data_IF_427349867008
#
_entry.id   IF_427349867008
#
_cell.length_a   1.000
_cell.length_b   1.000
_cell.length_c   1.000
_cell.angle_alpha   90.00
_cell.angle_beta   90.00
_cell.angle_gamma   90.00
#
_symmetry.space_group_name_H-M   'P 1'
#
loop_
_entity.id
_entity.type
_entity.pdbx_description
1 polymer ?
#
# COMPACT_ATOMS: atom_id res chain seq x y z
N UNK A 1 -25.34 -20.31 34.53
CA UNK A 1 -25.67 -21.00 34.43
C UNK A 1 -24.15 -21.92 33.44
N UNK A 2 -23.05 -22.25 34.11
CA UNK A 2 -21.50 -22.70 33.32
C UNK A 2 -21.66 -23.54 32.76
N UNK A 3 -21.37 -24.03 32.11
CA UNK A 3 -20.98 -25.87 31.46
C UNK A 3 -19.83 -25.43 31.01
N UNK A 4 -18.80 -25.72 31.46
CA UNK A 4 -17.17 -26.44 30.72
C UNK A 4 -17.45 -28.10 30.92
N UNK A 5 -16.97 -28.32 29.60
CA UNK A 5 -17.06 -29.67 28.96
C UNK A 5 -15.36 -30.00 29.07
N UNK A 6 -15.17 -31.36 29.88
CA UNK A 6 -13.75 -31.38 30.12
C UNK A 6 -13.30 -32.66 29.65
N UNK A 7 -12.76 -33.25 28.52
CA UNK A 7 -11.70 -34.64 29.00
C UNK A 7 -12.01 -35.74 29.40
N UNK A 8 -11.96 -37.19 28.59
CA UNK A 8 -11.68 -37.78 28.48
C UNK A 8 -11.23 -38.81 27.11
N UNK A 9 -9.66 -38.96 26.75
CA UNK A 9 -8.92 -39.71 27.41
C UNK A 9 -9.68 -41.56 27.34
N UNK A 10 -9.06 -42.40 26.32
CA UNK A 10 -8.45 -44.04 26.36
C UNK A 10 -8.24 -44.19 25.33
N UNK A 11 -6.76 -44.89 24.95
CA UNK A 11 -6.02 -45.71 25.42
C UNK A 11 -5.98 -46.77 24.64
N UNK A 12 -5.37 -47.45 23.52
CA UNK A 12 -5.23 -48.77 23.17
C UNK A 12 -5.54 -49.65 22.53
N UNK A 13 -4.76 -50.86 22.04
CA UNK A 13 -3.86 -51.15 21.45
C UNK A 13 -4.12 -52.74 20.88
N UNK A 14 -2.82 -52.77 19.99
CA UNK A 14 -2.35 -54.23 19.47
C UNK A 14 -2.99 -54.83 18.64
N UNK A 15 -2.90 -55.48 17.51
CA UNK A 15 -1.90 -56.36 17.01
C UNK A 15 -1.82 -57.27 16.20
N UNK A 16 -1.02 -57.61 15.42
CA UNK A 16 -0.77 -59.10 14.33
C UNK A 16 -0.80 -58.69 12.63
N UNK A 17 -0.07 -58.67 12.34
CA UNK A 17 0.90 -59.18 11.41
C UNK A 17 0.20 -61.09 10.76
N UNK A 18 0.19 -60.74 9.52
CA UNK A 18 0.99 -62.50 8.88
C UNK A 18 1.13 -61.26 7.92
N UNK A 19 2.59 -62.14 6.87
CA UNK A 19 3.18 -62.60 6.08
C UNK A 19 2.49 -63.14 4.66
N UNK A 20 2.49 -63.29 3.52
CA UNK A 20 4.03 -63.23 2.88
C UNK A 20 3.56 -63.47 1.70
N UNK A 21 4.05 -63.31 0.44
CA UNK A 21 4.30 -63.51 -0.75
C UNK A 21 4.73 -62.66 -1.79
N UNK A 22 7.05 -62.81 -2.05
CA UNK A 22 7.24 -62.25 -2.89
C UNK A 22 7.32 -63.17 -4.17
N UNK A 23 6.70 -62.87 -5.04
CA UNK A 23 7.25 -63.57 -6.45
C UNK A 23 7.91 -62.40 -7.53
N UNK A 24 8.97 -62.40 -8.13
CA UNK A 24 9.70 -61.25 -8.78
C UNK A 24 9.46 -62.25 -10.49
N UNK A 25 9.17 -61.47 -11.04
CA UNK A 25 9.09 -61.84 -12.54
C UNK A 25 9.59 -60.85 -13.23
N UNK A 26 10.74 -60.66 -14.39
CA UNK A 26 11.45 -59.37 -14.70
C UNK A 26 10.65 -58.78 -16.29
N UNK A 27 11.38 -58.23 -16.61
CA UNK A 27 10.63 -57.08 -17.96
C UNK A 27 10.45 -55.87 -17.91
N UNK A 28 11.44 -55.04 -18.40
CA UNK A 28 10.53 -54.06 -19.37
C UNK A 28 10.55 -52.89 -18.77
N UNK A 29 11.68 -51.66 -18.86
CA UNK A 29 11.05 -50.10 -19.16
C UNK A 29 12.13 -50.16 -20.89
N UNK A 30 11.39 -49.42 -21.56
CA UNK A 30 10.54 -47.83 -21.62
C UNK A 30 9.73 -47.05 -21.96
N UNK A 31 8.81 -46.24 -21.44
CA UNK A 31 8.20 -44.64 -22.31
C UNK A 31 8.31 -43.83 -21.11
N UNK A 32 8.87 -43.17 -21.23
CA UNK A 32 8.78 -41.99 -20.68
C UNK A 32 7.18 -41.25 -21.12
N UNK A 33 6.25 -41.07 -19.76
CA UNK A 33 5.38 -40.12 -20.25
C UNK A 33 5.72 -38.55 -18.90
N UNK A 34 6.24 -37.53 -19.14
CA UNK A 34 6.25 -36.56 -18.30
C UNK A 34 5.55 -35.62 -18.26
N UNK A 35 4.99 -36.06 -17.36
CA UNK A 35 3.67 -34.94 -17.00
C UNK A 35 4.99 -33.91 -16.34
N UNK A 36 4.38 -32.97 -17.74
CA UNK A 36 5.17 -31.23 -17.43
C UNK A 36 4.31 -30.60 -16.40
N UNK A 37 4.70 -30.91 -14.76
CA UNK A 37 4.27 -30.01 -14.09
C UNK A 37 4.95 -29.10 -13.86
N UNK A 38 4.30 -27.70 -14.58
CA UNK A 38 4.93 -26.69 -14.98
C UNK A 38 5.13 -25.36 -13.87
N UNK A 39 5.95 -26.12 -12.64
CA UNK A 39 6.44 -25.63 -11.75
C UNK A 39 6.53 -23.75 -11.79
N UNK A 40 5.60 -23.37 -11.05
CA UNK A 40 6.02 -21.54 -11.33
C UNK A 40 6.97 -21.28 -10.69
N UNK A 41 8.06 -20.78 -11.13
CA UNK A 41 9.07 -20.31 -10.77
C UNK A 41 8.88 -19.21 -9.90
N UNK A 42 9.54 -19.70 -8.70
CA UNK A 42 9.71 -18.59 -7.67
C UNK A 42 9.89 -16.63 -8.21
N UNK A 43 9.20 -15.76 -8.02
CA UNK A 43 9.55 -14.58 -8.68
C UNK A 43 10.90 -14.34 -7.32
N UNK A 44 11.91 -14.45 -8.11
CA UNK A 44 13.37 -13.87 -7.50
C UNK A 44 13.40 -12.49 -6.75
N UNK A 45 12.69 -12.73 -5.99
CA UNK A 45 12.98 -11.21 -4.83
C UNK A 45 14.50 -11.46 -4.51
N UNK A 46 14.96 -10.11 -4.92
CA UNK A 46 16.60 -10.08 -4.80
C UNK A 46 16.58 -10.16 -3.14
N UNK A 47 17.83 -10.78 -2.62
CA UNK A 47 17.95 -10.99 -1.50
C UNK A 47 18.14 -9.82 -0.59
N UNK A 48 18.40 -8.02 -1.28
CA UNK A 48 18.70 -7.20 -0.52
C UNK A 48 17.48 -6.34 -0.10
N UNK A 49 16.41 -7.41 -0.24
CA UNK A 49 14.90 -6.43 0.39
C UNK A 49 14.82 -7.53 1.29
N UNK A 50 15.16 -8.58 1.68
CA UNK A 50 14.09 -9.28 2.99
C UNK A 50 15.81 -8.55 4.13
N UNK A 51 16.74 -8.35 3.65
CA UNK A 51 17.88 -7.88 4.84
C UNK A 51 17.64 -6.46 4.80
N UNK A 52 16.95 -5.32 4.07
CA UNK A 52 16.79 -4.18 4.29
C UNK A 52 15.58 -4.07 5.35
N UNK A 53 14.50 -5.42 5.07
CA UNK A 53 12.79 -4.96 6.27
C UNK A 53 14.19 -5.60 7.77
N UNK A 54 14.51 -6.30 7.62
CA UNK A 54 15.63 -6.64 8.69
C UNK A 54 16.35 -5.55 9.83
N UNK A 55 16.81 -4.53 8.46
CA UNK A 55 17.78 -3.22 9.30
C UNK A 55 16.85 -2.36 9.26
N UNK A 56 15.61 -2.15 9.91
CA UNK A 56 14.66 -1.23 10.17
C UNK A 56 14.51 -0.43 9.44
N UNK A 57 15.20 -0.04 8.30
CA UNK A 57 14.56 0.84 7.62
C UNK A 57 13.78 0.53 6.12
N UNK A 58 12.36 1.23 6.98
CA UNK A 58 11.41 0.71 6.29
C UNK A 58 11.14 1.47 4.83
N UNK A 59 12.34 2.55 4.43
CA UNK A 59 12.39 3.23 3.31
C UNK A 59 12.14 2.04 2.06
N UNK A 60 11.48 2.57 1.06
CA UNK A 60 11.27 2.27 -0.10
C UNK A 60 11.56 3.45 -1.37
N UNK A 61 13.12 3.59 -2.15
CA UNK A 61 13.23 4.13 -3.33
C UNK A 61 12.15 4.11 -4.21
N UNK A 62 12.06 5.27 -4.99
CA UNK A 62 10.94 5.10 -5.70
C UNK A 62 11.38 6.12 -6.95
N UNK A 63 11.95 5.46 -8.50
CA UNK A 63 11.99 6.20 -9.49
C UNK A 63 11.15 6.67 -10.32
N UNK A 64 11.29 7.28 -11.75
CA UNK A 64 10.81 7.26 -12.64
C UNK A 64 10.28 6.03 -13.20
N UNK A 65 11.09 5.22 -13.14
CA UNK A 65 11.00 4.07 -14.24
C UNK A 65 10.32 2.79 -13.14
N UNK A 66 10.36 2.97 -11.83
CA UNK A 66 10.03 2.53 -10.63
C UNK A 66 8.69 1.78 -10.90
N UNK A 67 8.17 0.28 -11.00
CA UNK A 67 6.63 0.10 -11.94
C UNK A 67 5.69 -0.59 -10.49
N UNK A 68 4.77 0.81 -10.50
CA UNK A 68 3.96 1.08 -9.17
C UNK A 68 3.08 -0.45 -8.99
N UNK A 69 2.83 -1.42 -9.73
CA UNK A 69 2.57 -2.43 -9.00
C UNK A 69 3.30 -3.21 -8.02
N UNK A 70 4.10 -3.41 -8.56
CA UNK A 70 5.30 -4.37 -7.38
C UNK A 70 5.30 -3.63 -6.49
N UNK A 71 5.65 -2.00 -6.11
CA UNK A 71 5.55 -1.68 -5.15
C UNK A 71 3.89 -1.80 -4.34
N UNK A 72 2.58 -1.63 -5.14
CA UNK A 72 1.55 -1.75 -4.44
C UNK A 72 1.73 -3.12 -3.93
N UNK A 73 1.71 -4.16 -4.20
CA UNK A 73 2.16 -5.35 -3.99
C UNK A 73 3.00 -5.39 -2.21
N UNK A 74 4.12 -4.98 -2.12
CA UNK A 74 4.98 -4.62 -1.10
C UNK A 74 3.88 -3.80 -0.08
N UNK A 75 3.28 -2.99 -0.29
CA UNK A 75 2.32 -2.31 0.88
C UNK A 75 1.12 -2.88 0.72
N UNK A 76 0.26 -3.55 -0.12
CA UNK A 76 -0.59 -4.18 0.54
C UNK A 76 -0.25 -5.33 1.44
N UNK A 77 1.17 -6.19 1.23
CA UNK A 77 1.34 -7.47 1.86
C UNK A 77 1.89 -6.78 3.39
N UNK A 78 2.56 -5.56 3.54
CA UNK A 78 2.80 -4.88 4.70
C UNK A 78 1.62 -4.34 5.30
N UNK A 79 0.55 -4.03 5.07
CA UNK A 79 -0.52 -3.60 5.32
C UNK A 79 -1.27 -4.96 6.16
N UNK A 80 -1.19 -5.90 5.24
CA UNK A 80 -1.94 -7.25 6.19
C UNK A 80 -1.61 -7.88 7.32
N UNK A 81 0.19 -7.69 7.43
CA UNK A 81 0.80 -7.91 8.20
C UNK A 81 1.04 -7.55 9.44
N UNK A 82 1.29 -7.89 10.52
CA UNK A 82 1.61 -6.92 12.34
C UNK A 82 3.02 -6.40 11.92
N UNK A 83 3.32 -5.65 10.61
CA UNK A 83 4.16 -4.87 10.39
C UNK A 83 4.00 -3.57 9.85
N UNK A 84 4.98 -2.64 10.13
CA UNK A 84 4.73 -0.91 9.72
C UNK A 84 4.63 -1.04 8.05
N UNK A 85 3.97 -0.45 7.41
CA UNK A 85 3.88 0.31 6.22
C UNK A 85 5.29 0.50 6.08
N UNK A 86 5.43 0.82 4.40
CA UNK A 86 7.05 1.40 4.36
C UNK A 86 6.37 2.98 4.17
N UNK A 87 7.90 3.60 3.86
CA UNK A 87 7.39 4.71 3.68
C UNK A 87 8.14 4.72 2.08
N UNK A 88 7.59 5.47 1.04
CA UNK A 88 7.94 5.87 -0.38
C UNK A 88 9.05 7.16 -0.07
N UNK A 89 10.18 6.39 -0.60
CA UNK A 89 10.96 8.36 -0.93
C UNK A 89 10.83 8.13 -2.53
N UNK A 90 10.45 9.73 -3.12
CA UNK A 90 10.34 10.18 -4.36
C UNK A 90 10.83 11.24 -4.31
N UNK A 91 11.53 11.08 -5.27
CA UNK A 91 12.47 12.03 -5.92
C UNK A 91 11.75 13.42 -7.19
N UNK A 92 11.11 14.16 -7.32
CA UNK A 92 10.40 15.03 -8.87
C UNK A 92 9.15 14.36 -9.00
N UNK A 93 8.62 14.87 -10.03
CA UNK A 93 7.39 14.77 -10.83
C UNK A 93 6.78 13.44 -10.76
N UNK A 94 7.91 12.76 -11.83
CA UNK A 94 7.39 11.22 -12.84
C UNK A 94 7.72 10.28 -11.21
N UNK A 95 8.37 10.42 -10.35
CA UNK A 95 8.78 9.36 -9.34
C UNK A 95 7.41 9.19 -8.31
N UNK A 96 7.10 10.73 -7.99
CA UNK A 96 6.03 11.20 -7.21
C UNK A 96 4.61 10.80 -7.64
N UNK A 97 4.36 10.47 -9.13
CA UNK A 97 3.24 9.71 -9.71
C UNK A 97 2.99 8.61 -9.39
N UNK A 98 4.32 7.70 -9.60
CA UNK A 98 4.62 6.32 -9.37
C UNK A 98 4.32 6.15 -7.95
N UNK A 99 4.90 6.76 -7.55
CA UNK A 99 4.32 6.35 -5.64
C UNK A 99 3.09 6.32 -5.41
N UNK A 100 2.31 7.76 -5.54
CA UNK A 100 0.31 8.04 -5.72
C UNK A 100 0.11 6.58 -6.65
N UNK A 101 0.34 5.72 -7.80
CA UNK A 101 -0.13 5.39 -8.38
C UNK A 101 -0.37 4.00 -7.71
N UNK A 102 1.35 3.57 -7.10
CA UNK A 102 0.95 2.22 -6.19
C UNK A 102 0.42 2.09 -4.76
N UNK A 103 0.00 3.50 -4.10
CA UNK A 103 -0.26 3.54 -2.93
C UNK A 103 -1.90 3.51 -3.10
N UNK A 104 -2.43 3.83 -4.44
CA UNK A 104 -3.53 3.86 -5.12
C UNK A 104 -3.88 2.48 -5.61
N UNK A 105 -3.03 1.86 -6.04
CA UNK A 105 -3.29 0.25 -6.35
C UNK A 105 -3.02 -0.55 -5.62
N UNK A 106 -2.73 -0.29 -3.85
CA UNK A 106 -1.92 -1.32 -3.47
C UNK A 106 -3.90 -0.88 -2.03
N UNK A 107 -4.23 -0.36 -2.36
CA UNK A 107 -5.63 0.13 -1.83
C UNK A 107 -6.65 -0.53 -1.98
N UNK A 108 -6.57 -0.88 -3.80
CA UNK A 108 -7.69 -1.68 -4.44
C UNK A 108 -7.16 -3.29 -3.88
N UNK A 109 -6.06 -3.73 -3.51
CA UNK A 109 -5.72 -4.91 -3.51
C UNK A 109 -6.41 -5.24 -1.69
N UNK A 110 -6.28 -4.21 -0.95
CA UNK A 110 -6.84 -4.20 0.04
C UNK A 110 -8.74 -3.86 0.39
N UNK A 111 -8.67 -3.78 -0.92
CA UNK A 111 -10.67 -3.98 -1.22
C UNK A 111 -11.27 -5.14 -0.60
N UNK A 112 -10.48 -6.43 -0.76
CA UNK A 112 -10.76 -8.21 -0.04
C UNK A 112 -10.65 -8.03 1.02
N UNK A 113 -9.63 -7.18 1.81
CA UNK A 113 -9.52 -6.85 2.78
C UNK A 113 -10.57 -6.03 3.76
N UNK A 114 -12.12 -6.51 4.55
CA UNK A 114 -12.54 -5.80 4.42
C UNK A 114 -12.54 -4.39 5.26
N UNK A 115 -11.35 -5.07 6.76
CA UNK A 115 -10.94 -4.16 7.63
C UNK A 115 -10.06 -3.48 7.62
N UNK A 116 -8.81 -3.36 6.34
CA UNK A 116 -7.63 -2.61 6.45
C UNK A 116 -8.03 -1.45 5.05
N UNK A 117 -7.88 -0.01 5.13
CA UNK A 117 -7.39 0.49 4.24
C UNK A 117 -5.98 0.80 4.43
N UNK A 118 -5.18 1.27 3.41
CA UNK A 118 -4.11 2.74 3.28
C UNK A 118 -4.39 3.99 3.31
N UNK A 119 -4.03 5.30 3.68
CA UNK A 119 -3.72 6.86 3.22
C UNK A 119 -2.01 6.46 3.90
N UNK A 120 -1.67 8.01 2.95
CA UNK A 120 -0.36 8.46 2.87
C UNK A 120 -0.09 10.03 3.64
N UNK A 121 1.29 10.05 4.13
CA UNK A 121 1.12 11.40 4.78
C UNK A 121 2.60 12.06 4.25
N UNK A 122 2.40 12.97 3.35
CA UNK A 122 3.61 13.77 2.79
C UNK A 122 4.43 14.71 3.79
N UNK A 123 5.93 14.21 3.42
CA UNK A 123 6.54 14.94 4.29
C UNK A 123 8.27 15.37 3.17
N UNK A 124 8.55 16.66 3.65
CA UNK A 124 9.63 16.99 2.62
C UNK A 124 10.79 16.24 3.43
N UNK A 125 11.82 15.92 2.85
CA UNK A 125 13.17 15.30 2.69
C UNK A 125 14.01 16.50 2.18
N UNK A 126 15.62 16.57 2.87
CA UNK A 126 16.54 17.22 2.39
C UNK A 126 17.44 15.79 1.87
N UNK A 127 18.15 15.54 0.91
CA UNK A 127 19.06 14.41 -0.06
C UNK A 127 20.32 15.08 0.31
N UNK A 128 21.27 13.96 0.30
CA UNK A 128 22.63 14.51 0.38
C UNK A 128 23.33 14.91 -0.76
N UNK A 129 22.31 14.84 -1.70
CA UNK A 129 22.56 15.08 -3.20
C UNK A 129 21.96 16.44 -3.40
N UNK A 130 21.97 17.37 -2.35
CA UNK A 130 21.40 18.70 -2.26
C UNK A 130 19.74 18.54 -3.04
N UNK A 131 19.27 17.43 -3.10
CA UNK A 131 17.44 18.17 -3.71
C UNK A 131 16.61 17.65 -2.89
N UNK A 132 15.60 18.26 -3.09
CA UNK A 132 14.56 17.49 -2.30
C UNK A 132 13.39 16.79 -2.17
N UNK A 133 13.47 15.20 -1.74
CA UNK A 133 12.57 14.72 -2.05
C UNK A 133 11.07 14.62 -1.13
N UNK A 134 10.62 13.94 -1.06
CA UNK A 134 9.16 13.74 -0.42
C UNK A 134 9.35 12.24 0.02
N UNK A 135 8.84 11.87 0.74
CA UNK A 135 8.75 10.92 1.76
C UNK A 135 6.98 10.83 2.14
N UNK A 136 6.68 9.58 1.22
CA UNK A 136 4.88 9.45 1.73
C UNK A 136 4.94 8.31 2.35
N UNK A 137 4.53 8.80 3.98
CA UNK A 137 4.91 8.04 5.05
C UNK A 137 3.57 7.18 4.82
N UNK A 138 2.87 5.86 4.81
CA UNK A 138 2.37 4.92 4.81
C UNK A 138 1.59 4.63 6.24
N UNK A 139 0.42 4.94 6.38
CA UNK A 139 -0.34 4.19 7.56
C UNK A 139 -1.50 3.71 7.45
N UNK A 140 -1.37 2.31 8.29
CA UNK A 140 -3.02 1.85 8.01
C UNK A 140 -3.89 2.31 8.87
N UNK A 141 -5.34 2.23 7.70
CA UNK A 141 -6.44 2.72 8.72
C UNK A 141 -7.48 1.68 8.42
N UNK A 142 -8.19 1.84 9.49
CA UNK A 142 -9.97 0.71 9.09
C UNK A 142 -10.48 1.31 8.28
N UNK A 143 -10.92 0.79 7.03
CA UNK A 143 -11.78 0.96 6.27
C UNK A 143 -13.07 1.67 6.88
N UNK A 144 -13.51 2.64 6.52
CA UNK A 144 -14.81 3.39 6.72
C UNK A 144 -15.45 3.83 5.23
N UNK A 145 -16.93 3.50 5.34
CA UNK A 145 -17.60 3.71 3.85
C UNK A 145 -17.90 5.43 3.96
N UNK A 146 -18.20 5.63 5.24
CA UNK A 146 -19.61 7.26 5.38
C UNK A 146 -18.46 8.49 4.87
N UNK A 147 -19.15 9.01 4.05
CA UNK A 147 -19.08 10.38 4.16
C UNK A 147 -18.37 11.05 2.81
N UNK A 148 -18.15 10.28 1.93
CA UNK A 148 -17.30 10.82 0.75
C UNK A 148 -18.14 11.69 -0.36
N UNK A 149 -19.33 11.80 -0.03
CA UNK A 149 -20.41 12.51 -1.04
C UNK A 149 -20.25 14.18 -0.82
N UNK A 150 -19.95 14.68 0.56
CA UNK A 150 -20.11 15.99 0.95
C UNK A 150 -18.71 17.00 0.60
N UNK A 151 -17.64 16.17 0.29
CA UNK A 151 -16.24 16.96 0.01
C UNK A 151 -16.07 17.68 -0.73
N UNK A 152 -15.34 18.79 -0.48
CA UNK A 152 -15.07 19.59 -1.60
C UNK A 152 -14.32 19.45 -2.77
N UNK A 153 -14.43 19.49 -4.09
CA UNK A 153 -13.71 19.06 -4.85
C UNK A 153 -12.74 20.27 -5.42
N UNK A 154 -11.26 20.15 -5.39
CA UNK A 154 -10.65 21.09 -6.05
C UNK A 154 -9.69 20.41 -7.12
N UNK A 155 -9.02 20.84 -8.37
CA UNK A 155 -8.32 20.72 -9.38
C UNK A 155 -7.43 20.80 -9.11
N UNK A 156 -6.09 20.28 -9.03
CA UNK A 156 -4.48 20.85 -9.49
C UNK A 156 -4.48 20.47 -10.87
N UNK A 157 -3.43 21.35 -10.93
CA UNK A 157 -2.60 21.39 -12.43
C UNK A 157 -1.20 21.35 -12.22
N UNK A 158 -0.42 21.16 -13.44
CA UNK A 158 0.85 21.89 -13.48
C UNK A 158 1.62 23.06 -12.99
N UNK A 159 0.48 24.43 -13.44
CA UNK A 159 0.96 25.37 -12.91
C UNK A 159 0.46 26.08 -11.80
N UNK A 160 -0.31 24.84 -10.96
CA UNK A 160 -0.86 25.40 -9.66
C UNK A 160 0.45 25.18 -8.56
N UNK A 161 0.14 26.89 -8.21
CA UNK A 161 1.12 27.08 -6.89
C UNK A 161 0.72 26.16 -5.45
N UNK A 162 1.80 25.09 -5.10
CA UNK A 162 1.34 24.55 -4.02
C UNK A 162 1.38 25.43 -2.61
N UNK A 163 1.48 26.59 -2.45
CA UNK A 163 1.40 26.87 -1.18
C UNK A 163 -0.20 27.94 -1.33
N UNK A 164 -0.42 28.24 -1.77
CA UNK A 164 -1.87 28.50 -2.42
C UNK A 164 -3.04 28.01 -2.21
N UNK A 165 -2.28 26.87 -2.91
CA UNK A 165 -3.63 25.04 -2.76
C UNK A 165 -3.08 24.76 -1.19
N UNK A 166 -2.06 25.02 -0.49
CA UNK A 166 -1.76 24.68 0.77
C UNK A 166 -2.68 25.71 1.72
N UNK A 167 -2.72 26.83 1.61
CA UNK A 167 -3.72 27.90 2.45
C UNK A 167 -5.37 27.40 2.16
N UNK A 168 -5.31 26.98 1.12
CA UNK A 168 -6.70 26.50 0.99
C UNK A 168 -7.15 25.11 1.95
N UNK A 169 -6.26 24.19 1.41
CA UNK A 169 -6.10 22.78 2.36
C UNK A 169 -5.82 23.06 3.92
N UNK A 170 -5.15 23.78 4.59
CA UNK A 170 -5.06 24.49 5.91
C UNK A 170 -6.50 25.22 6.76
N UNK A 171 -7.27 25.70 5.61
CA UNK A 171 -8.47 26.53 6.05
C UNK A 171 -9.33 25.67 6.34
N UNK A 172 -9.59 24.46 5.23
CA UNK A 172 -10.64 23.09 5.35
C UNK A 172 -10.49 22.01 6.60
N UNK A 173 -9.03 21.77 6.73
CA UNK A 173 -9.14 21.27 8.01
C UNK A 173 -9.01 21.74 9.32
N UNK A 174 -8.69 23.73 8.77
CA UNK A 174 -9.44 23.43 10.37
C UNK A 174 -10.80 23.80 10.63
N UNK A 175 -11.51 23.48 9.99
CA UNK A 175 -13.17 23.71 9.52
C UNK A 175 -13.99 22.19 9.59
N UNK A 176 -12.68 21.79 9.93
CA UNK A 176 -13.33 20.43 10.00
C UNK A 176 -13.77 19.56 8.36
N UNK A 177 -13.99 20.64 7.76
CA UNK A 177 -14.32 20.13 6.26
C UNK A 177 -13.41 18.81 4.88
N UNK A 178 -14.28 18.10 5.26
CA UNK A 178 -13.52 16.83 4.16
C UNK A 178 -13.07 17.69 2.84
N UNK A 179 -12.52 17.83 2.05
CA UNK A 179 -11.68 17.79 0.75
C UNK A 179 -11.46 17.25 0.11
N UNK A 180 -11.31 16.98 -1.58
CA UNK A 180 -10.95 16.30 -2.61
C UNK A 180 -9.99 17.36 -3.53
N UNK A 181 -8.80 16.30 -3.96
CA UNK A 181 -8.42 16.95 -4.65
C UNK A 181 -7.59 16.15 -6.16
N UNK A 182 -8.48 16.77 -7.12
CA UNK A 182 -8.04 15.81 -8.62
C UNK A 182 -7.27 16.77 -9.39
N UNK A 183 -6.36 15.31 -9.75
CA UNK A 183 -4.71 15.86 -10.28
C UNK A 183 -4.73 15.12 -11.59
N UNK A 184 -4.31 15.56 -12.79
CA UNK A 184 -3.95 15.08 -13.98
C UNK A 184 -2.89 15.08 -14.05
N UNK A 185 -1.95 13.83 -14.27
CA UNK A 185 -0.66 13.96 -15.13
C UNK A 185 0.63 14.52 -13.85
N UNK A 186 1.85 13.81 -13.94
CA UNK A 186 2.84 13.97 -12.91
C UNK A 186 3.06 15.20 -12.41
N UNK A 187 3.15 16.50 -13.15
CA UNK A 187 3.25 17.84 -12.73
C UNK A 187 2.64 18.41 -11.81
N UNK A 188 0.98 18.15 -12.29
CA UNK A 188 -0.12 18.33 -10.90
C UNK A 188 -0.41 17.53 -9.80
N UNK A 189 0.44 16.28 -9.74
CA UNK A 189 -0.10 15.49 -8.88
C UNK A 189 1.25 15.87 -8.01
N UNK A 190 2.40 16.39 -8.24
CA UNK A 190 3.58 16.33 -7.39
C UNK A 190 3.07 18.21 -7.12
N UNK A 191 2.45 19.02 -7.27
CA UNK A 191 1.83 20.32 -7.07
C UNK A 191 0.77 20.04 -5.90
N UNK A 192 -0.04 18.89 -6.02
CA UNK A 192 -0.96 18.72 -4.87
C UNK A 192 -0.07 17.94 -3.67
N UNK A 193 0.83 16.97 -3.90
CA UNK A 193 1.17 16.29 -2.53
C UNK A 193 1.94 17.47 -2.15
N UNK A 194 3.10 18.24 -3.00
CA UNK A 194 3.63 19.21 -1.90
C UNK A 194 2.81 20.40 -1.47
N UNK A 195 1.63 21.22 -1.57
CA UNK A 195 0.47 21.31 -1.15
C UNK A 195 -0.13 20.71 -0.36
N UNK A 196 0.10 19.41 0.12
CA UNK A 196 -0.89 18.72 1.02
C UNK A 196 0.52 18.68 2.13
N UNK A 197 1.74 18.28 1.72
CA UNK A 197 2.90 18.56 2.63
C UNK A 197 3.33 19.66 3.41
N UNK A 198 2.66 20.75 2.80
CA UNK A 198 3.20 22.23 3.04
C UNK A 198 2.20 22.40 4.49
N UNK A 199 0.65 21.88 4.01
CA UNK A 199 -0.56 22.25 4.50
C UNK A 199 -0.54 21.73 6.00
N UNK A 200 -0.04 20.26 5.82
CA UNK A 200 0.72 20.21 6.86
C UNK A 200 1.33 20.50 8.17
N UNK A 201 2.32 20.75 7.33
CA UNK A 201 2.97 21.83 8.45
C UNK A 201 2.43 23.04 8.99
N UNK A 202 1.30 23.62 8.72
CA UNK A 202 0.86 24.82 8.43
C UNK A 202 -0.12 24.51 9.82
N UNK A 203 -0.98 23.33 9.87
CA UNK A 203 -2.02 23.00 11.11
C UNK A 203 -1.16 21.63 11.86
N UNK A 204 -0.11 21.80 12.27
CA UNK A 204 0.77 20.89 12.93
C UNK A 204 0.96 21.61 14.59
N UNK A 205 0.48 22.99 14.82
CA UNK A 205 0.62 23.57 15.64
C UNK A 205 -0.76 23.60 16.33
N UNK A 206 -1.98 23.46 15.56
CA UNK A 206 -3.65 23.18 15.98
C UNK A 206 -3.54 21.37 16.22
N UNK A 207 -2.51 20.96 16.21
CA UNK A 207 -2.34 19.91 16.41
C UNK A 207 -3.55 18.50 15.86
N UNK A 208 -3.69 19.74 14.62
CA UNK A 208 -4.38 18.74 13.57
C UNK A 208 -3.81 18.25 12.02
N UNK A 209 -3.51 16.55 12.08
CA UNK A 209 -3.14 16.10 10.93
C UNK A 209 -4.09 15.81 9.96
N UNK A 210 -2.94 16.37 8.26
CA UNK A 210 -3.91 15.34 7.55
C UNK A 210 -3.38 14.41 6.42
N UNK A 211 -4.17 12.97 6.60
CA UNK A 211 -3.86 12.13 5.74
C UNK A 211 -4.43 12.09 4.25
N UNK A 212 -4.02 11.31 3.61
CA UNK A 212 -4.68 10.96 2.28
C UNK A 212 -4.61 9.77 1.66
N UNK A 213 -6.22 9.80 1.16
CA UNK A 213 -6.55 8.59 0.36
C UNK A 213 -6.18 8.55 -1.24
N UNK A 214 -5.41 7.88 -1.74
CA UNK A 214 -5.77 8.31 -3.53
C UNK A 214 -6.72 7.37 -3.65
N UNK A 215 -7.27 7.68 -5.10
CA UNK A 215 -7.99 6.27 -6.23
C UNK A 215 -7.89 7.25 -7.42
N UNK A 216 -8.07 5.87 -7.93
CA UNK A 216 -8.15 6.60 -9.57
C UNK A 216 -9.68 6.61 -9.54
N UNK A 217 -9.87 7.37 -10.69
CA UNK A 217 -10.78 8.36 -11.00
C UNK A 217 -10.99 8.26 -12.82
N UNK A 218 -11.95 8.59 -13.46
CA UNK A 218 -11.54 8.89 -14.92
C UNK A 218 -12.36 10.49 -14.79
N UNK A 219 -12.37 11.38 -15.77
CA UNK A 219 -12.43 12.50 -15.70
C UNK A 219 -12.36 13.15 -17.03
N UNK A 220 -13.77 13.68 -18.24
CA UNK A 220 -13.92 14.12 -18.89
C UNK A 220 -12.90 13.61 -20.21
N UNK A 221 -13.81 12.83 -20.84
CA UNK A 221 -13.12 11.61 -22.42
C UNK A 221 -12.92 10.14 -21.56
N UNK A 222 -12.87 9.94 -20.41
CA UNK A 222 -11.71 8.71 -20.45
C UNK A 222 -10.58 8.79 -19.85
N UNK A 223 -10.29 10.25 -19.37
CA UNK A 223 -8.65 10.60 -18.89
C UNK A 223 -8.80 9.93 -17.62
N UNK A 224 -7.63 9.13 -16.97
CA UNK A 224 -7.49 8.19 -15.70
C UNK A 224 -6.85 9.45 -15.01
N UNK A 225 -7.43 10.07 -13.51
CA UNK A 225 -7.14 11.30 -12.89
C UNK A 225 -6.85 10.40 -11.70
N UNK A 226 -5.87 11.11 -10.75
CA UNK A 226 -5.93 10.90 -9.41
C UNK A 226 -6.79 11.55 -8.20
N UNK A 227 -7.95 11.24 -7.63
CA UNK A 227 -8.53 11.47 -7.07
C UNK A 227 -8.20 11.27 -5.58
N UNK A 228 -7.73 12.27 -4.37
CA UNK A 228 -6.41 12.47 -3.35
C UNK A 228 -7.72 12.72 -2.32
N UNK A 229 -8.64 12.10 -1.48
CA UNK A 229 -9.25 12.66 -0.53
C UNK A 229 -8.42 12.39 1.10
N UNK A 230 -8.86 14.01 1.23
CA UNK A 230 -7.98 14.32 2.67
C UNK A 230 -8.97 14.17 3.85
N UNK A 231 -8.14 13.21 4.72
CA UNK A 231 -8.75 12.99 5.90
C UNK A 231 -8.14 13.97 7.31
N UNK A 232 -9.16 14.60 7.76
CA UNK A 232 -8.58 15.72 8.74
C UNK A 232 -8.73 14.58 10.14
N UNK A 233 -7.56 14.91 11.10
CA UNK A 233 -7.52 13.96 12.08
C UNK A 233 -6.75 15.23 13.42
N UNK A 234 -7.37 14.84 14.62
CA UNK A 234 -6.92 15.31 15.75
C UNK A 234 -5.92 14.38 16.44
N UNK A 235 -4.91 14.80 16.28
CA UNK A 235 -3.51 14.22 17.24
C UNK A 235 -3.31 14.74 18.31
#
# INVERSE_FOLDING_TARGET
SEKRCTLASRRGARSLLSSSMAMAIDGGMPTDVAETEAAAKPVHMSRNFFERIERGNNLTKMGSSSKPRDTAMLIAAQARACVDCPTLQVVGPQSTNQGLKAIAISRTFLKESNDTDVCFQPEFTHLDDGHTGILLKIRKKARRTSGEAEAQQLKAASSTDARVLAGAISSFAREGRRMVIVAIGAGSINQAVKAIAIARKNVEEEAIDILCKPEFTEVNDGTTALRMLLLVEQT
#
